data_IF_495744207714
#
_entry.id   IF_495744207714
#
_cell.length_a   1.000
_cell.length_b   1.000
_cell.length_c   1.000
_cell.angle_alpha   90.00
_cell.angle_beta   90.00
_cell.angle_gamma   90.00
#
_symmetry.space_group_name_H-M   'P 1'
#
loop_
_entity.id
_entity.type
_entity.pdbx_description
1 polymer ?
#
# COMPACT_ATOMS: atom_id res chain seq x y z
N UNK A 1 -2.69 -1.33 17.56
CA UNK A 1 -1.57 -2.33 17.00
C UNK A 1 -0.79 -1.30 16.47
N UNK A 2 -0.51 -0.32 16.19
CA UNK A 2 0.56 0.58 15.19
C UNK A 2 1.30 1.28 16.45
N UNK A 3 0.78 1.55 17.59
CA UNK A 3 1.84 1.72 19.23
C UNK A 3 2.87 0.74 19.43
N UNK A 4 1.41 -0.19 19.46
CA UNK A 4 2.65 -1.50 20.21
C UNK A 4 4.27 -1.89 18.86
N UNK A 5 3.67 -1.96 17.65
CA UNK A 5 5.07 -1.98 16.64
C UNK A 5 5.98 -1.07 16.76
N UNK A 6 5.53 -0.16 17.38
CA UNK A 6 6.45 1.04 17.07
C UNK A 6 7.14 1.00 18.50
N UNK A 7 6.42 0.51 19.58
CA UNK A 7 7.33 0.53 20.80
C UNK A 7 8.05 -0.65 21.19
N UNK A 8 7.73 -1.34 20.14
CA UNK A 8 8.84 -2.81 20.17
C UNK A 8 9.79 -2.19 18.70
N UNK A 9 9.84 -1.20 18.61
CA UNK A 9 11.19 -0.69 17.65
C UNK A 9 10.78 -1.05 15.73
N UNK A 10 9.69 -1.03 15.57
CA UNK A 10 9.19 -1.63 13.81
C UNK A 10 8.26 -0.28 13.72
N UNK A 11 8.23 0.03 12.52
CA UNK A 11 7.46 1.53 12.22
C UNK A 11 6.51 0.95 11.12
N UNK A 12 5.46 1.70 11.35
CA UNK A 12 4.77 1.21 10.26
C UNK A 12 4.15 2.11 9.41
N UNK A 13 4.14 1.45 8.27
CA UNK A 13 2.86 2.52 7.30
C UNK A 13 1.75 2.07 7.09
N UNK A 14 1.37 3.51 7.01
CA UNK A 14 -0.37 3.45 6.41
C UNK A 14 -0.16 2.80 4.57
N UNK A 15 -1.26 2.46 4.47
CA UNK A 15 -1.44 2.51 2.88
C UNK A 15 -3.38 2.50 2.36
N UNK A 16 -2.98 2.88 1.66
CA UNK A 16 -4.53 2.86 0.99
C UNK A 16 -5.17 3.90 1.69
N UNK A 17 -6.70 4.35 1.61
CA UNK A 17 -7.25 5.73 1.76
C UNK A 17 -7.37 6.46 3.56
N UNK A 18 -6.75 5.40 4.29
CA UNK A 18 -6.72 5.61 5.82
C UNK A 18 -5.58 7.44 5.95
N UNK A 19 -4.97 7.18 5.12
CA UNK A 19 -4.09 8.82 4.88
C UNK A 19 -4.74 9.69 4.42
N UNK A 20 -6.21 9.70 4.10
CA UNK A 20 -7.01 10.71 4.17
C UNK A 20 -7.44 11.28 5.67
N UNK A 21 -7.48 10.20 6.50
CA UNK A 21 -8.17 10.35 7.47
C UNK A 21 -7.81 11.83 8.37
N UNK A 22 -7.69 12.65 9.24
CA UNK A 22 -7.08 13.63 9.97
C UNK A 22 -7.77 12.65 11.06
N UNK A 23 -8.63 12.17 11.70
CA UNK A 23 -8.76 11.72 13.02
C UNK A 23 -7.83 10.46 13.05
N UNK A 24 -7.56 9.78 12.17
CA UNK A 24 -6.76 8.45 11.74
C UNK A 24 -5.28 9.11 11.99
N UNK A 25 -4.51 10.54 11.53
CA UNK A 25 -3.36 10.63 12.16
C UNK A 25 -3.42 10.73 13.95
N UNK A 26 -3.88 11.81 14.03
CA UNK A 26 -4.75 12.44 15.61
C UNK A 26 -4.54 10.97 16.00
N UNK A 27 -5.43 9.96 16.03
CA UNK A 27 -4.95 9.01 16.91
C UNK A 27 -3.71 8.00 16.23
N UNK A 28 -2.81 8.46 15.90
CA UNK A 28 -1.80 7.34 15.55
C UNK A 28 -1.57 6.33 14.64
N UNK A 29 -2.86 6.55 13.82
CA UNK A 29 -2.79 5.17 13.06
C UNK A 29 -1.92 5.17 11.53
N UNK A 30 -2.41 6.27 11.23
CA UNK A 30 -1.05 6.72 10.20
C UNK A 30 -0.44 7.99 10.04
N UNK A 31 0.94 8.01 9.59
CA UNK A 31 1.84 9.07 9.55
C UNK A 31 1.41 10.50 8.74
N UNK A 32 0.42 9.96 7.84
CA UNK A 32 0.33 10.54 6.63
C UNK A 32 -0.96 12.06 7.37
N UNK A 33 -0.55 13.35 7.11
CA UNK A 33 -1.23 14.16 7.55
C UNK A 33 -2.12 14.70 6.58
N UNK A 34 -3.62 14.28 6.40
CA UNK A 34 -4.02 14.88 5.04
C UNK A 34 -4.61 16.60 4.75
N UNK A 35 -4.31 17.31 6.22
CA UNK A 35 -4.91 18.14 5.77
C UNK A 35 -3.77 19.68 5.09
N UNK A 36 -4.16 20.62 3.97
CA UNK A 36 -3.42 21.26 3.49
C UNK A 36 -2.54 21.61 3.99
N UNK A 37 -1.26 21.83 3.36
CA UNK A 37 -0.02 22.10 3.78
C UNK A 37 0.11 23.20 4.50
N UNK A 38 0.95 23.46 5.65
CA UNK A 38 0.99 24.23 6.58
C UNK A 38 2.33 24.21 7.66
N UNK A 39 2.99 25.00 8.62
CA UNK A 39 3.75 25.14 9.29
C UNK A 39 2.71 24.95 10.71
N UNK A 40 3.78 23.91 11.48
CA UNK A 40 3.48 23.62 13.10
C UNK A 40 4.69 23.67 13.79
N UNK A 41 4.69 25.17 14.71
CA UNK A 41 5.60 25.15 15.44
C UNK A 41 5.80 24.28 16.92
N UNK A 42 6.83 23.51 17.06
CA UNK A 42 7.38 22.48 17.76
C UNK A 42 7.14 22.92 19.58
N UNK A 43 7.26 24.50 19.24
CA UNK A 43 7.37 24.92 20.78
C UNK A 43 6.64 25.56 21.47
N UNK A 44 5.68 26.46 20.65
CA UNK A 44 4.45 27.41 21.20
C UNK A 44 3.00 26.87 20.14
N UNK A 45 2.82 25.54 19.56
CA UNK A 45 2.13 25.11 18.49
C UNK A 45 1.43 26.22 17.73
N UNK A 46 1.66 26.97 17.52
CA UNK A 46 1.81 28.05 16.46
C UNK A 46 1.58 27.30 15.36
N UNK A 47 0.72 27.28 14.37
CA UNK A 47 0.10 26.95 13.16
C UNK A 47 -0.11 27.72 11.94
N UNK A 48 0.03 27.42 10.42
CA UNK A 48 -0.22 28.65 9.70
C UNK A 48 -0.73 27.88 8.57
N UNK A 49 -1.71 27.83 8.20
CA UNK A 49 -2.21 26.75 6.48
C UNK A 49 -1.74 27.69 5.75
N UNK A 50 -1.40 26.92 4.40
CA UNK A 50 -0.90 27.73 3.05
C UNK A 50 -1.77 27.37 1.81
N UNK A 51 -2.85 27.72 1.38
CA UNK A 51 -3.29 27.46 0.38
C UNK A 51 -3.14 27.50 -0.82
N UNK A 52 -1.86 28.62 -1.11
CA UNK A 52 -0.83 28.63 -2.42
C UNK A 52 -0.42 27.27 -2.22
N UNK A 53 0.06 26.71 -1.57
CA UNK A 53 0.86 25.18 -2.20
C UNK A 53 -0.67 24.11 -2.07
N UNK A 54 -1.86 24.08 -2.00
CA UNK A 54 -2.84 22.86 -2.59
C UNK A 54 -2.75 22.30 -3.51
N UNK A 55 -2.51 20.73 -3.32
CA UNK A 55 -2.42 20.01 -3.85
C UNK A 55 -0.75 19.50 -4.24
N UNK A 56 0.28 20.09 -3.24
CA UNK A 56 1.15 19.11 -2.59
C UNK A 56 1.62 19.17 -1.55
N UNK A 57 3.11 18.46 -1.11
CA UNK A 57 2.88 18.32 0.21
C UNK A 57 3.53 18.92 1.15
N UNK A 58 3.24 19.39 2.05
CA UNK A 58 3.92 20.35 3.27
C UNK A 58 5.48 20.44 3.47
N UNK A 59 5.89 18.69 3.46
CA UNK A 59 7.66 19.09 3.12
C UNK A 59 7.89 20.07 2.61
N UNK A 60 7.60 19.62 0.94
CA UNK A 60 8.27 20.72 -0.17
C UNK A 60 8.47 22.32 -0.10
N UNK A 61 7.95 22.78 1.25
CA UNK A 61 7.42 24.64 1.35
C UNK A 61 9.33 24.78 2.10
N UNK A 62 9.59 25.80 2.23
CA UNK A 62 10.49 26.32 2.18
C UNK A 62 10.53 26.36 3.83
N UNK A 63 11.82 26.00 4.62
CA UNK A 63 11.96 26.60 5.52
C UNK A 63 11.46 27.76 6.34
N UNK A 64 11.07 27.88 7.67
CA UNK A 64 10.69 28.92 8.45
C UNK A 64 10.69 28.82 9.83
N UNK A 65 11.36 29.69 9.61
CA UNK A 65 11.04 30.29 11.81
C UNK A 65 9.74 30.76 12.49
N UNK A 66 9.50 30.04 13.29
CA UNK A 66 8.22 30.72 13.97
C UNK A 66 7.94 32.27 14.61
N UNK A 67 6.86 33.39 13.92
CA UNK A 67 7.22 34.03 14.05
C UNK A 67 7.13 34.44 16.09
N UNK A 68 7.01 33.34 16.38
CA UNK A 68 6.59 34.15 17.91
C UNK A 68 7.46 33.85 19.08
N UNK A 69 8.44 32.55 18.51
CA UNK A 69 9.56 32.08 19.34
C UNK A 69 10.90 31.86 18.60
N UNK A 70 10.93 32.17 17.29
CA UNK A 70 12.17 32.25 16.38
C UNK A 70 12.41 30.20 16.30
N UNK A 71 11.56 29.21 17.05
CA UNK A 71 11.82 28.12 16.53
C UNK A 71 11.58 27.73 15.17
N UNK A 72 12.30 26.60 14.88
CA UNK A 72 11.86 26.42 13.11
C UNK A 72 10.80 25.60 13.37
N UNK A 73 9.66 25.98 12.33
CA UNK A 73 8.49 25.21 12.24
C UNK A 73 8.37 23.83 11.55
N UNK A 74 7.93 23.13 11.94
CA UNK A 74 7.55 21.64 10.99
C UNK A 74 6.52 21.69 10.09
N UNK A 75 6.92 21.27 8.94
CA UNK A 75 6.48 21.49 7.53
C UNK A 75 5.50 20.41 7.77
N UNK A 76 4.02 20.15 7.21
CA UNK A 76 3.11 19.16 7.42
C UNK A 76 1.99 19.50 5.92
N UNK A 77 1.12 18.42 5.77
CA UNK A 77 -0.04 18.34 5.14
C UNK A 77 0.27 18.23 3.57
N UNK A 78 -0.24 16.99 3.37
CA UNK A 78 -0.54 16.32 2.14
C UNK A 78 -1.91 16.74 1.38
N UNK A 79 -2.59 17.63 1.72
CA UNK A 79 -3.65 18.22 0.95
C UNK A 79 -4.45 16.65 0.11
N UNK A 80 -5.08 15.77 1.23
CA UNK A 80 -5.60 14.19 0.70
C UNK A 80 -7.27 14.94 1.07
N UNK A 81 -8.08 14.81 0.19
CA UNK A 81 -9.38 14.50 0.27
C UNK A 81 -10.26 13.70 1.26
N UNK A 82 -10.88 13.91 2.39
CA UNK A 82 -11.70 13.13 2.62
C UNK A 82 -12.47 12.08 2.19
N UNK A 83 -13.01 12.65 1.68
CA UNK A 83 -13.67 11.26 0.39
C UNK A 83 -12.79 10.30 -0.30
N UNK A 84 -11.71 10.35 -0.12
CA UNK A 84 -11.14 9.16 -0.56
C UNK A 84 -11.34 7.55 0.44
N UNK A 85 -11.62 8.32 1.81
CA UNK A 85 -11.73 7.24 3.00
C UNK A 85 -13.16 6.89 3.12
N UNK A 86 -14.21 7.75 2.64
CA UNK A 86 -15.85 7.38 3.30
C UNK A 86 -15.99 7.73 1.85
N UNK A 87 -15.55 7.68 0.71
CA UNK A 87 -16.43 8.15 -0.73
C UNK A 87 -17.34 9.59 -0.95
N UNK A 88 -17.65 10.04 -1.50
CA UNK A 88 -18.29 11.15 -1.13
C UNK A 88 -19.85 11.68 -0.60
N UNK A 89 -20.76 10.40 -0.69
CA UNK A 89 -21.78 9.94 -0.27
C UNK A 89 -21.81 9.62 1.47
N UNK A 90 -20.46 9.30 1.80
CA UNK A 90 -20.17 8.60 3.21
C UNK A 90 -20.86 6.76 2.99
N UNK A 91 -20.94 6.21 1.93
CA UNK A 91 -21.14 5.14 1.75
C UNK A 91 -20.26 4.39 1.32
N UNK A 92 -18.85 4.42 1.00
CA UNK A 92 -17.52 3.57 1.15
C UNK A 92 -17.58 3.11 2.59
N UNK A 93 -17.51 1.66 2.89
CA UNK A 93 -16.87 1.44 4.41
C UNK A 93 -15.37 1.72 4.01
N UNK A 94 -15.05 1.91 5.36
CA UNK A 94 -13.53 2.54 5.63
C UNK A 94 -12.90 1.19 5.34
N UNK A 95 -11.28 1.28 4.64
CA UNK A 95 -10.20 0.76 4.76
C UNK A 95 -9.11 0.94 5.27
N UNK A 96 -8.67 -0.23 6.47
CA UNK A 96 -7.52 0.12 7.52
C UNK A 96 -6.47 -1.05 7.22
N UNK A 97 -5.60 -0.11 6.02
CA UNK A 97 -4.66 -1.58 5.61
C UNK A 97 -3.01 -0.40 6.24
N UNK A 98 -2.33 -1.68 6.52
CA UNK A 98 -1.04 -1.53 7.82
C UNK A 98 0.02 -1.91 7.14
N UNK A 99 1.01 -1.49 7.10
CA UNK A 99 2.30 -2.11 6.47
C UNK A 99 3.02 -2.26 7.39
N UNK A 100 2.88 -3.94 8.24
CA UNK A 100 4.25 -4.42 9.35
C UNK A 100 5.17 -4.55 8.70
N UNK A 101 6.18 -4.27 9.63
CA UNK A 101 7.78 -5.57 9.02
C UNK A 101 7.59 -6.55 9.26
N UNK A 102 7.87 -7.83 7.97
CA UNK A 102 7.31 -8.83 7.87
C UNK A 102 7.93 -10.21 8.56
N UNK A 103 8.39 -9.81 9.44
CA UNK A 103 9.04 -10.52 10.62
C UNK A 103 7.92 -10.41 11.80
N UNK A 104 7.89 -8.85 11.91
CA UNK A 104 6.69 -8.74 13.01
C UNK A 104 5.23 -9.14 12.85
N UNK A 105 4.81 -8.86 11.51
CA UNK A 105 3.55 -9.30 11.04
C UNK A 105 2.54 -10.29 12.11
N UNK A 106 2.85 -11.63 12.55
CA UNK A 106 3.12 -12.87 13.31
C UNK A 106 2.50 -11.93 14.81
N UNK A 107 3.54 -11.36 14.93
CA UNK A 107 2.83 -10.62 16.33
C UNK A 107 2.16 -9.71 16.68
N UNK A 108 1.93 -8.81 15.13
CA UNK A 108 0.62 -8.09 15.06
C UNK A 108 -0.88 -8.96 15.16
N UNK A 109 -0.70 -9.84 14.63
CA UNK A 109 -2.00 -11.10 14.71
C UNK A 109 -2.40 -11.44 16.04
N UNK A 110 -1.38 -12.18 16.84
CA UNK A 110 -1.72 -12.61 17.80
C UNK A 110 -1.98 -11.63 18.81
N UNK A 111 -1.29 -10.22 18.61
CA UNK A 111 -1.83 -8.84 19.47
C UNK A 111 -3.20 -8.62 19.11
N UNK A 112 -3.92 -8.72 17.74
CA UNK A 112 -5.19 -8.51 17.64
C UNK A 112 -6.16 -9.43 18.35
N UNK A 113 -5.85 -10.70 18.27
CA UNK A 113 -6.42 -12.06 19.46
C UNK A 113 -6.84 -11.37 21.04
N UNK A 114 -5.54 -10.99 21.03
CA UNK A 114 -5.59 -10.21 22.71
C UNK A 114 -5.85 -9.01 22.95
N UNK A 115 -6.47 -8.25 21.64
CA UNK A 115 -6.99 -7.14 21.58
C UNK A 115 -8.52 -7.01 21.63
N UNK A 116 -9.17 -8.07 20.54
CA UNK A 116 -10.54 -8.02 21.10
C UNK A 116 -11.17 -9.94 21.42
N UNK A 117 -10.45 -10.57 21.91
CA UNK A 117 -10.63 -11.86 22.03
C UNK A 117 -10.35 -12.60 21.37
N UNK A 118 -9.49 -13.99 21.42
CA UNK A 118 -9.19 -15.27 20.60
C UNK A 118 -10.27 -16.22 19.51
N UNK A 119 -12.10 -15.52 20.45
CA UNK A 119 -13.01 -16.22 19.89
C UNK A 119 -13.69 -15.06 19.07
N UNK A 120 -13.09 -14.06 19.20
CA UNK A 120 -13.33 -12.94 18.03
C UNK A 120 -12.96 -12.78 16.49
N UNK A 121 -11.46 -13.59 16.36
CA UNK A 121 -10.37 -12.76 15.26
C UNK A 121 -10.04 -13.81 14.25
N UNK A 122 -10.58 -14.05 12.86
CA UNK A 122 -10.28 -15.10 12.40
C UNK A 122 -9.84 -14.58 11.19
N UNK A 123 -8.94 -15.67 10.95
CA UNK A 123 -8.07 -15.23 9.03
C UNK A 123 -9.04 -15.05 8.48
N UNK A 124 -9.01 -14.30 7.09
CA UNK A 124 -9.96 -14.49 6.44
C UNK A 124 -9.35 -15.08 5.03
N UNK A 125 -10.75 -16.01 4.65
CA UNK A 125 -10.73 -17.02 3.72
C UNK A 125 -10.27 -16.37 2.50
N UNK A 126 -9.63 -17.22 1.86
CA UNK A 126 -9.78 -17.49 -0.01
C UNK A 126 -10.20 -18.31 -0.38
N UNK A 127 -10.64 -18.23 -1.98
CA UNK A 127 -11.05 -19.03 -2.51
C UNK A 127 -10.34 -18.75 -3.63
N UNK A 128 -9.50 -19.83 -4.01
CA UNK A 128 -8.41 -20.19 -5.30
C UNK A 128 -9.69 -20.82 -6.66
N UNK A 129 -9.83 -20.07 -7.44
CA UNK A 129 -10.74 -20.89 -8.80
C UNK A 129 -10.17 -21.39 -9.66
N UNK A 130 -10.75 -21.81 -10.96
CA UNK A 130 -10.44 -22.15 -11.95
C UNK A 130 -10.47 -20.61 -13.01
N UNK A 131 -9.11 -20.61 -13.21
CA UNK A 131 -8.96 -19.30 -14.32
C UNK A 131 -8.75 -19.56 -15.43
N UNK A 132 -9.12 -19.00 -16.74
CA UNK A 132 -9.71 -19.20 -17.99
C UNK A 132 -8.37 -19.99 -18.68
N UNK A 133 -6.81 -19.67 -18.49
CA UNK A 133 -5.83 -20.26 -18.94
C UNK A 133 -5.42 -21.80 -18.32
N UNK A 134 -6.28 -21.99 -17.23
CA UNK A 134 -5.85 -23.55 -16.72
C UNK A 134 -7.01 -24.19 -17.00
N UNK A 135 -8.61 -23.78 -16.96
CA UNK A 135 -9.45 -24.05 -17.64
C UNK A 135 -8.98 -24.51 -19.15
N UNK A 136 -8.54 -23.95 -20.22
CA UNK A 136 -7.65 -24.06 -21.72
C UNK A 136 -6.64 -25.18 -21.33
N UNK A 137 -5.91 -25.23 -20.34
CA UNK A 137 -5.01 -26.23 -20.37
C UNK A 137 -5.46 -27.43 -19.73
N UNK A 138 -6.88 -27.38 -18.78
CA UNK A 138 -7.51 -29.07 -18.55
C UNK A 138 -7.34 -29.59 -19.56
N UNK A 139 -8.80 -28.82 -20.43
CA UNK A 139 -9.70 -29.56 -21.03
C UNK A 139 -8.49 -30.43 -22.51
N UNK A 140 -7.68 -29.08 -22.70
CA UNK A 140 -6.61 -29.56 -23.92
C UNK A 140 -6.17 -30.79 -23.35
N UNK A 141 -5.42 -31.17 -21.98
CA UNK A 141 -4.67 -32.13 -21.85
C UNK A 141 -5.75 -33.13 -21.54
N UNK A 142 -7.02 -33.37 -21.35
CA UNK A 142 -8.16 -34.36 -21.33
C UNK A 142 -8.03 -34.68 -22.70
N UNK A 143 -8.41 -33.95 -24.03
CA UNK A 143 -8.67 -34.09 -25.02
C UNK A 143 -7.48 -34.82 -25.86
N UNK A 144 -6.13 -34.62 -25.71
CA UNK A 144 -4.87 -35.16 -25.95
C UNK A 144 -4.71 -36.78 -25.01
N UNK A 145 -5.48 -36.61 -23.72
CA UNK A 145 -4.82 -38.17 -23.32
C UNK A 145 -6.44 -39.25 -23.90
N UNK A 146 -7.33 -38.50 -24.32
CA UNK A 146 -8.61 -39.45 -24.77
C UNK A 146 -8.68 -39.78 -25.93
N UNK A 147 -7.81 -38.92 -27.00
CA UNK A 147 -7.51 -39.11 -28.32
C UNK A 147 -9.12 -38.08 -29.02
N UNK A 148 -9.30 -37.51 -28.50
CA UNK A 148 -10.36 -36.38 -28.91
C UNK A 148 -10.05 -35.49 -30.16
N UNK A 149 -10.64 -35.75 -31.02
CA UNK A 149 -10.71 -34.82 -32.25
C UNK A 149 -11.56 -33.48 -31.88
N UNK A 150 -10.76 -32.80 -31.52
CA UNK A 150 -11.62 -31.39 -30.78
C UNK A 150 -11.19 -30.05 -31.54
N UNK A 151 -11.92 -29.14 -32.47
CA UNK A 151 -11.15 -28.15 -32.34
C UNK A 151 -10.68 -26.66 -31.53
N UNK A 152 -10.28 -26.20 -31.32
CA UNK A 152 -9.94 -24.89 -30.31
C UNK A 152 -10.64 -24.48 -29.94
N UNK A 153 -11.87 -24.22 -30.98
CA UNK A 153 -13.20 -23.66 -30.48
C UNK A 153 -13.94 -24.41 -29.61
N UNK A 154 -14.09 -25.80 -29.69
CA UNK A 154 -14.63 -26.40 -28.74
C UNK A 154 -13.92 -26.73 -27.54
N UNK A 155 -12.66 -27.00 -27.27
CA UNK A 155 -11.75 -26.92 -26.71
C UNK A 155 -12.25 -25.24 -25.34
N UNK A 156 -12.13 -24.34 -26.19
CA UNK A 156 -12.83 -22.69 -25.67
C UNK A 156 -13.91 -23.14 -24.78
N UNK A 157 -15.08 -23.65 -25.66
CA UNK A 157 -16.34 -23.88 -25.22
C UNK A 157 -16.15 -24.70 -23.73
N UNK A 158 -15.56 -25.79 -23.69
CA UNK A 158 -15.90 -26.65 -22.57
C UNK A 158 -15.17 -26.52 -21.43
N UNK A 159 -14.07 -25.32 -21.76
CA UNK A 159 -12.96 -24.51 -20.64
C UNK A 159 -13.77 -23.78 -20.06
N UNK A 160 -14.65 -23.04 -20.63
CA UNK A 160 -15.88 -21.99 -20.48
C UNK A 160 -16.39 -22.50 -19.33
N UNK A 161 -17.01 -23.89 -19.16
CA UNK A 161 -17.80 -24.38 -18.22
C UNK A 161 -17.01 -24.86 -16.57
N UNK A 162 -16.27 -24.67 -16.74
CA UNK A 162 -15.39 -25.15 -15.69
C UNK A 162 -14.29 -23.87 -15.06
N UNK A 163 -14.50 -22.52 -15.44
CA UNK A 163 -13.74 -21.12 -15.37
C UNK A 163 -14.58 -20.97 -13.47
N UNK A 164 -14.14 -20.39 -12.85
CA UNK A 164 -14.58 -20.48 -11.40
C UNK A 164 -15.13 -21.41 -10.81
N UNK A 165 -14.65 -22.44 -10.95
CA UNK A 165 -15.06 -23.57 -10.06
C UNK A 165 -14.14 -23.66 -9.28
N UNK A 166 -14.45 -23.45 -7.98
CA UNK A 166 -13.22 -23.98 -6.60
C UNK A 166 -12.51 -24.87 -6.42
N UNK A 167 -11.05 -24.93 -6.41
CA UNK A 167 -9.74 -25.55 -7.01
C UNK A 167 -9.48 -25.80 -5.36
N UNK A 168 -9.41 -24.50 -4.79
CA UNK A 168 -8.24 -24.28 -3.50
C UNK A 168 -8.95 -23.60 -2.56
N UNK A 169 -8.94 -23.77 -1.26
CA UNK A 169 -8.99 -22.77 0.00
C UNK A 169 -7.76 -22.17 0.76
N UNK A 170 -7.95 -21.05 1.33
CA UNK A 170 -6.78 -20.57 1.83
C UNK A 170 -7.04 -19.79 2.45
N UNK A 171 -5.87 -18.94 2.71
CA UNK A 171 -6.38 -17.79 3.87
C UNK A 171 -5.65 -16.56 2.88
N UNK A 172 -5.99 -15.23 3.11
CA UNK A 172 -5.46 -13.96 2.99
C UNK A 172 -4.28 -13.76 3.73
N UNK A 173 -3.28 -12.88 3.12
CA UNK A 173 -1.85 -12.94 4.05
C UNK A 173 -2.02 -12.09 4.82
N UNK A 174 -2.71 -11.34 5.01
CA UNK A 174 -2.88 -9.88 6.06
C UNK A 174 -4.09 -9.73 6.85
N UNK A 175 -5.28 -10.51 5.86
CA UNK A 175 -7.13 -9.64 6.08
C UNK A 175 -7.03 -10.67 7.56
N UNK A 176 -7.59 -10.05 8.53
CA UNK A 176 -8.18 -10.61 9.78
C UNK A 176 -9.60 -10.06 10.14
N UNK A 177 -10.67 -11.20 10.45
CA UNK A 177 -11.80 -10.48 10.29
C UNK A 177 -11.97 -10.16 11.76
N UNK A 178 -12.85 -9.67 11.83
CA UNK A 178 -12.82 -9.04 13.29
C UNK A 178 -14.55 -9.19 13.88
N UNK A 179 -15.11 -10.30 14.60
CA UNK A 179 -16.24 -10.10 14.96
C UNK A 179 -16.74 -9.33 15.95
N UNK A 180 -18.14 -8.79 15.92
CA UNK A 180 -18.76 -7.84 16.78
C UNK A 180 -18.81 -8.66 18.26
N UNK A 181 -18.35 -8.19 19.30
CA UNK A 181 -18.76 -7.74 20.84
C UNK A 181 -19.97 -9.48 20.99
N UNK A 182 -21.08 -8.66 20.37
CA UNK A 182 -22.59 -9.44 20.68
C UNK A 182 -22.92 -10.52 19.62
N UNK A 183 -21.92 -10.95 18.99
CA UNK A 183 -22.31 -11.67 17.70
C UNK A 183 -21.16 -13.05 17.70
N UNK A 184 -21.44 -13.89 16.78
CA UNK A 184 -20.78 -14.89 16.78
C UNK A 184 -20.50 -15.06 15.08
N UNK A 185 -18.86 -15.77 15.50
CA UNK A 185 -18.72 -15.98 14.02
C UNK A 185 -19.48 -16.58 13.13
N UNK A 186 -20.17 -17.43 13.32
CA UNK A 186 -21.54 -18.35 12.63
C UNK A 186 -22.65 -17.63 12.47
N UNK A 187 -22.70 -16.61 12.86
CA UNK A 187 -23.77 -15.63 12.50
C UNK A 187 -23.53 -14.93 11.11
N UNK A 188 -22.21 -15.08 10.53
CA UNK A 188 -21.74 -14.57 9.24
C UNK A 188 -21.15 -15.65 8.07
N UNK A 189 -19.82 -16.79 9.15
CA UNK A 189 -19.76 -17.50 7.80
C UNK A 189 -19.17 -19.07 9.19
N UNK A 190 -19.55 -19.76 8.10
CA UNK A 190 -18.47 -21.40 8.84
C UNK A 190 -17.26 -21.27 8.54
N UNK A 191 -16.42 -21.65 9.52
CA UNK A 191 -15.22 -21.42 10.20
C UNK A 191 -14.52 -22.89 9.40
N UNK A 192 -12.96 -22.87 8.81
CA UNK A 192 -12.30 -24.13 8.25
C UNK A 192 -10.55 -23.81 8.81
N UNK A 193 -10.27 -25.08 9.00
CA UNK A 193 -8.85 -24.75 8.40
C UNK A 193 -8.17 -24.16 7.34
N UNK A 194 -7.12 -23.59 6.98
CA UNK A 194 -6.52 -23.34 5.56
C UNK A 194 -5.76 -24.60 5.44
N UNK A 195 -5.85 -24.68 3.79
CA UNK A 195 -5.84 -25.96 3.04
C UNK A 195 -6.36 -27.06 3.25
N UNK A 196 -7.33 -27.07 4.40
CA UNK A 196 -7.93 -28.36 4.66
C UNK A 196 -6.68 -29.36 5.70
N UNK A 197 -5.83 -28.16 6.77
CA UNK A 197 -5.04 -28.63 7.21
C UNK A 197 -5.39 -28.97 9.01
N UNK A 198 -5.40 -30.10 9.52
CA UNK A 198 -6.19 -29.86 11.21
C UNK A 198 -5.05 -29.52 11.97
N UNK A 199 -3.87 -29.34 11.66
CA UNK A 199 -2.71 -29.45 12.07
C UNK A 199 -2.39 -27.64 12.45
N UNK A 200 -3.18 -27.24 11.58
CA UNK A 200 -2.87 -25.73 11.48
C UNK A 200 -3.49 -25.29 12.49
N UNK A 201 -2.71 -24.00 13.48
CA UNK A 201 -3.15 -23.47 14.68
C UNK A 201 -3.94 -22.26 14.73
N UNK A 202 -4.49 -22.12 13.38
CA UNK A 202 -4.92 -20.99 12.68
C UNK A 202 -6.67 -21.17 12.17
N UNK A 203 -7.49 -20.68 12.35
CA UNK A 203 -8.95 -20.38 12.13
C UNK A 203 -9.16 -19.61 10.43
N UNK A 204 -9.91 -20.25 9.89
CA UNK A 204 -10.17 -18.94 8.68
C UNK A 204 -11.40 -19.29 8.61
N UNK A 205 -12.48 -17.96 7.82
CA UNK A 205 -13.46 -18.39 7.60
C UNK A 205 -13.57 -19.09 6.23
N UNK A 206 -14.74 -19.66 6.00
CA UNK A 206 -15.02 -20.57 5.27
C UNK A 206 -15.73 -19.91 3.78
N UNK A 207 -16.39 -18.87 4.11
CA UNK A 207 -16.60 -18.02 3.12
C UNK A 207 -15.62 -17.51 2.39
N UNK A 208 -15.26 -16.86 1.20
CA UNK A 208 -14.27 -15.91 0.73
C UNK A 208 -15.09 -14.14 1.74
N UNK A 209 -13.78 -13.85 1.73
CA UNK A 209 -13.65 -12.44 2.65
C UNK A 209 -14.75 -11.55 2.04
N UNK A 210 -14.65 -11.50 0.69
CA UNK A 210 -15.07 -10.65 -0.37
C UNK A 210 -16.75 -10.85 -0.90
N UNK A 211 -16.99 -11.97 -0.36
CA UNK A 211 -18.81 -12.61 0.07
C UNK A 211 -19.00 -11.75 1.23
N UNK A 212 -18.24 -11.54 2.26
CA UNK A 212 -19.14 -11.55 3.43
C UNK A 212 -18.24 -9.52 3.84
N UNK A 213 -17.79 -9.58 2.93
CA UNK A 213 -16.90 -7.83 2.90
C UNK A 213 -18.53 -7.10 3.06
N UNK A 214 -18.37 -5.55 4.55
CA UNK A 214 -19.73 -4.79 4.60
C UNK A 214 -20.74 -5.70 5.66
N UNK A 215 -20.88 -6.76 5.90
CA UNK A 215 -21.16 -7.38 7.03
C UNK A 215 -20.19 -7.27 8.15
N UNK A 216 -19.00 -7.80 7.96
CA UNK A 216 -18.09 -8.29 9.55
C UNK A 216 -16.80 -7.20 9.20
N UNK A 217 -15.64 -6.54 9.95
CA UNK A 217 -14.94 -5.90 9.94
C UNK A 217 -13.69 -6.90 9.63
N UNK A 218 -12.55 -6.17 8.18
CA UNK A 218 -11.47 -6.74 7.82
C UNK A 218 -10.68 -5.48 8.53
N UNK A 219 -10.04 -5.87 9.23
CA UNK A 219 -8.51 -5.51 9.60
C UNK A 219 -7.35 -6.16 8.21
N UNK A 220 -6.21 -5.05 7.33
CA UNK A 220 -5.34 -5.74 6.82
C UNK A 220 -4.13 -5.41 7.20
N UNK A 221 -3.52 -6.56 7.92
CA UNK A 221 -2.03 -6.51 8.59
C UNK A 221 -1.02 -7.12 8.00
N UNK A 222 -0.56 -6.42 6.61
CA UNK A 222 0.33 -6.66 5.88
C UNK A 222 1.93 -6.75 6.28
N UNK A 223 2.38 -7.88 6.07
CA UNK A 223 3.71 -8.03 6.06
C UNK A 223 4.68 -7.14 4.65
N UNK A 224 5.70 -6.35 5.16
CA UNK A 224 6.12 -5.58 3.92
C UNK A 224 7.68 -5.86 4.18
N UNK A 225 8.58 -5.13 2.67
CA UNK A 225 9.63 -5.54 3.39
C UNK A 225 10.52 -4.08 3.95
N UNK A 226 9.93 -3.33 3.19
CA UNK A 226 10.17 -1.53 3.67
C UNK A 226 10.14 -1.46 4.78
N UNK A 227 9.35 -1.89 5.66
CA UNK A 227 9.37 -1.59 6.86
C UNK A 227 10.59 -2.31 7.76
N UNK A 228 10.48 -3.90 7.38
CA UNK A 228 12.06 -4.35 8.08
C UNK A 228 12.94 -3.63 7.51
N UNK A 229 13.34 -3.56 6.59
CA UNK A 229 14.69 -2.83 5.56
C UNK A 229 15.05 -1.70 6.53
N UNK A 230 14.08 -0.42 6.56
CA UNK A 230 14.42 0.89 7.54
C UNK A 230 14.26 0.03 8.83
N UNK A 231 14.02 -0.84 9.44
CA UNK A 231 14.46 -1.36 10.91
C UNK A 231 16.37 -1.44 10.96
N UNK A 232 16.65 -2.43 10.09
CA UNK A 232 17.65 -2.89 9.85
C UNK A 232 18.85 -1.90 9.93
N UNK A 233 18.30 -0.84 8.74
CA UNK A 233 19.19 0.45 8.34
C UNK A 233 19.49 1.14 9.73
N UNK A 234 18.37 1.40 10.15
CA UNK A 234 18.32 1.63 11.91
C UNK A 234 18.98 1.35 12.93
N UNK A 235 19.18 0.21 12.86
CA UNK A 235 20.00 -0.66 13.72
C UNK A 235 21.48 -0.79 13.35
N UNK A 236 21.80 -0.56 12.07
CA UNK A 236 23.39 -0.63 11.40
C UNK A 236 23.97 0.80 11.44
N UNK A 237 22.85 1.94 11.58
CA UNK A 237 23.91 3.28 11.09
C UNK A 237 23.59 3.70 12.55
N UNK A 238 22.37 3.16 13.14
CA UNK A 238 21.99 4.27 14.65
C UNK A 238 21.44 5.65 14.36
N UNK A 239 20.93 5.80 13.07
CA UNK A 239 20.17 6.52 12.91
C UNK A 239 18.68 6.39 12.96
N UNK A 240 18.03 7.31 13.18
CA UNK A 240 16.78 7.24 13.75
C UNK A 240 15.88 7.65 12.76
N UNK A 241 15.27 6.33 11.88
CA UNK A 241 14.68 7.37 10.72
C UNK A 241 13.70 8.70 10.76
N UNK A 242 12.88 8.39 11.82
CA UNK A 242 11.91 9.54 12.20
C UNK A 242 12.69 10.95 11.89
N UNK A 243 14.10 10.96 11.95
CA UNK A 243 14.49 11.97 12.06
C UNK A 243 14.93 12.15 11.10
N UNK A 244 15.49 11.72 9.64
CA UNK A 244 15.73 11.83 8.54
C UNK A 244 14.50 12.83 7.50
N UNK A 245 15.29 14.27 6.96
CA UNK A 245 14.86 15.10 6.62
C UNK A 245 14.61 14.29 5.07
N UNK A 246 12.78 14.53 4.65
CA UNK A 246 12.17 13.84 3.21
C UNK A 246 12.87 15.17 2.26
N UNK A 247 12.90 16.15 2.80
CA UNK A 247 13.16 17.11 1.39
C UNK A 247 14.67 17.54 1.15
N UNK A 248 15.68 16.06 1.63
CA UNK A 248 17.11 16.62 1.37
C UNK A 248 17.26 16.26 -0.15
N UNK A 249 17.79 17.00 -0.55
CA UNK A 249 18.25 17.63 -2.46
C UNK A 249 19.41 16.72 -2.83
N UNK A 250 20.37 16.25 -2.16
CA UNK A 250 21.21 15.36 -2.43
C UNK A 250 20.29 13.90 -2.76
N UNK A 251 19.89 13.32 -1.23
CA UNK A 251 18.90 12.07 -1.36
C UNK A 251 17.55 12.62 -3.05
N UNK A 252 16.66 13.48 -3.01
CA UNK A 252 16.18 13.48 -4.44
C UNK A 252 16.94 13.56 -5.53
N UNK A 253 17.90 14.38 -5.65
CA UNK A 253 18.47 14.43 -6.73
C UNK A 253 18.53 12.54 -6.96
N UNK A 254 18.75 11.62 -6.51
CA UNK A 254 18.77 9.85 -7.07
C UNK A 254 18.05 10.32 -7.77
N UNK A 255 16.67 10.48 -7.98
CA UNK A 255 15.22 9.76 -8.19
C UNK A 255 15.44 10.65 -10.32
N UNK A 256 16.36 11.72 -10.40
CA UNK A 256 16.60 12.08 -11.46
C UNK A 256 18.01 11.83 -12.43
N UNK A 257 19.18 11.95 -11.06
CA UNK A 257 20.71 11.77 -11.18
C UNK A 257 21.28 10.64 -10.75
N UNK A 258 22.49 10.19 -11.01
CA UNK A 258 23.76 9.69 -10.17
C UNK A 258 24.54 10.50 -9.88
N UNK A 259 24.64 11.44 -9.75
CA UNK A 259 25.43 12.27 -9.23
C UNK A 259 25.96 12.35 -7.87
N UNK A 260 24.66 12.56 -6.85
CA UNK A 260 25.08 12.54 -5.61
C UNK A 260 25.61 10.91 -5.22
N UNK A 261 25.74 9.92 -5.80
CA UNK A 261 25.74 8.81 -5.15
C UNK A 261 27.46 8.18 -5.80
N UNK A 262 28.14 9.22 -6.29
CA UNK A 262 29.56 9.70 -6.23
C UNK A 262 29.63 8.31 -7.43
N UNK A 263 29.09 7.35 -8.22
CA UNK A 263 29.79 6.57 -8.58
C UNK A 263 28.74 6.21 -10.17
N UNK A 264 29.84 5.67 -11.04
CA UNK A 264 29.62 5.42 -12.92
C UNK A 264 29.50 4.37 -12.40
N UNK A 265 28.04 3.87 -12.85
CA UNK A 265 28.32 2.36 -13.73
C UNK A 265 27.79 2.97 -14.82
N UNK A 266 28.90 1.80 -15.89
CA UNK A 266 28.69 2.03 -17.49
C UNK A 266 27.86 1.05 -17.92
N UNK A 267 26.99 0.01 -16.91
CA UNK A 267 25.85 -0.74 -17.26
C UNK A 267 24.53 0.34 -16.69
N UNK A 268 24.54 1.39 -16.09
CA UNK A 268 23.06 2.27 -15.77
C UNK A 268 23.59 3.56 -16.23
N UNK A 269 23.42 3.52 -17.62
CA UNK A 269 23.09 4.77 -18.34
C UNK A 269 21.96 5.23 -18.30
N UNK A 270 20.71 5.06 -18.34
CA UNK A 270 20.04 5.70 -18.11
C UNK A 270 19.57 6.98 -17.13
N UNK A 271 21.24 6.88 -16.02
CA UNK A 271 21.21 8.38 -15.17
C UNK A 271 20.28 8.60 -14.58
N UNK A 272 19.41 7.14 -13.64
CA UNK A 272 18.79 7.11 -12.50
C UNK A 272 19.65 5.97 -11.36
N UNK A 273 19.30 7.07 -10.11
CA UNK A 273 20.09 6.23 -8.85
C UNK A 273 19.26 5.31 -8.43
N UNK A 274 18.38 4.89 -9.14
CA UNK A 274 17.11 3.97 -7.81
C UNK A 274 17.29 2.89 -8.17
N UNK A 275 18.21 2.06 -8.70
CA UNK A 275 18.04 0.72 -8.86
C UNK A 275 17.87 -0.36 -7.72
N UNK A 276 18.32 0.44 -6.37
CA UNK A 276 18.10 -0.71 -5.09
C UNK A 276 16.92 0.27 -3.61
N UNK A 277 16.45 0.74 -4.50
CA UNK A 277 15.25 1.49 -3.97
C UNK A 277 14.19 0.85 -4.14
N UNK A 278 13.09 0.56 -3.36
CA UNK A 278 12.08 -0.03 -2.86
C UNK A 278 11.19 0.92 -3.79
N UNK A 279 10.18 -0.05 -5.16
CA UNK A 279 9.09 -0.01 -5.94
C UNK A 279 9.59 1.07 -6.66
N UNK A 280 10.75 1.83 -6.58
CA UNK A 280 11.48 3.09 -7.73
C UNK A 280 12.54 1.85 -8.55
N UNK A 281 13.01 0.93 -8.24
CA UNK A 281 13.95 0.02 -8.84
C UNK A 281 13.55 -0.26 -9.83
N UNK A 282 12.31 -0.64 -10.36
CA UNK A 282 12.15 -1.40 -11.32
C UNK A 282 12.17 -0.81 -13.08
N UNK A 283 12.40 -1.49 -13.76
CA UNK A 283 12.52 -0.84 -15.13
C UNK A 283 11.29 0.32 -15.12
N UNK A 284 10.29 -0.33 -15.40
CA UNK A 284 8.79 0.48 -15.61
C UNK A 284 9.24 1.90 -14.74
N UNK A 285 9.61 1.80 -13.15
CA UNK A 285 9.79 2.99 -12.57
C UNK A 285 10.49 3.87 -13.21
N UNK A 286 11.29 2.97 -13.17
CA UNK A 286 12.99 3.77 -13.62
C UNK A 286 12.87 4.47 -14.53
N UNK A 287 12.14 3.91 -15.73
CA UNK A 287 11.30 4.89 -17.03
C UNK A 287 10.66 6.12 -17.10
N UNK A 288 9.74 5.21 -16.07
CA UNK A 288 8.95 7.00 -15.38
C UNK A 288 10.14 8.03 -14.82
N UNK A 289 10.72 8.05 -14.00
CA UNK A 289 11.35 9.21 -13.43
C UNK A 289 12.42 9.65 -14.76
N UNK A 290 13.01 8.87 -15.88
CA UNK A 290 13.48 9.75 -17.24
C UNK A 290 12.55 10.24 -17.77
N UNK A 291 11.28 10.06 -17.96
CA UNK A 291 10.44 10.50 -18.73
C UNK A 291 9.94 12.02 -17.66
N UNK A 292 10.08 12.20 -16.44
CA UNK A 292 9.67 12.53 -15.23
C UNK A 292 10.16 13.75 -14.65
N UNK A 293 11.56 13.60 -14.82
CA UNK A 293 12.78 14.17 -13.91
C UNK A 293 11.91 15.04 -12.52
N UNK A 294 12.15 14.05 -11.59
CA UNK A 294 11.18 14.69 -9.86
C UNK A 294 11.80 14.92 -9.48
N UNK A 295 11.65 16.47 -8.84
CA UNK A 295 12.86 17.48 -8.11
C UNK A 295 12.18 17.78 -6.50
N UNK A 296 11.11 17.00 -5.73
CA UNK A 296 10.07 17.06 -5.25
C UNK A 296 9.58 15.86 -4.63
N UNK A 297 9.43 15.59 -3.72
CA UNK A 297 8.86 14.82 -2.80
C UNK A 297 7.21 14.34 -3.21
N UNK A 298 6.56 15.65 -3.91
CA UNK A 298 5.40 15.85 -4.12
C UNK A 298 5.18 14.91 -5.41
N UNK A 299 6.27 15.53 -6.60
CA UNK A 299 6.87 14.84 -7.65
C UNK A 299 6.40 13.09 -7.39
N UNK A 300 7.62 12.66 -6.67
CA UNK A 300 7.63 11.00 -6.75
C UNK A 300 6.20 10.84 -5.99
N UNK A 301 5.67 11.35 -4.85
CA UNK A 301 4.44 10.65 -4.59
C UNK A 301 3.55 10.50 -5.60
N UNK A 302 3.27 11.14 -6.57
CA UNK A 302 2.35 11.15 -8.11
C UNK A 302 3.10 9.92 -8.52
N UNK A 303 4.30 10.10 -8.83
CA UNK A 303 4.87 9.15 -9.83
C UNK A 303 4.48 8.02 -9.20
N UNK A 304 4.71 7.53 -8.06
CA UNK A 304 4.05 6.26 -7.24
C UNK A 304 2.85 5.69 -7.56
N UNK A 305 1.63 6.73 -6.88
CA UNK A 305 0.39 6.90 -7.55
C UNK A 305 0.25 6.05 -9.20
N UNK A 306 0.77 7.20 -10.08
CA UNK A 306 0.95 6.74 -11.34
C UNK A 306 1.81 5.30 -12.03
N UNK A 307 2.20 5.05 -10.95
CA UNK A 307 2.93 3.37 -11.29
C UNK A 307 2.08 1.98 -10.73
N UNK A 308 0.95 2.39 -9.94
CA UNK A 308 -0.08 1.91 -9.55
C UNK A 308 -1.02 1.59 -10.45
N UNK A 309 -1.78 -0.04 -10.91
CA UNK A 309 -2.93 0.51 -11.56
C UNK A 309 -2.73 0.38 -12.87
N UNK A 310 -3.36 -0.51 -13.82
CA UNK A 310 -3.68 -0.86 -15.65
C UNK A 310 -3.93 -0.07 -16.22
N UNK A 311 -2.96 0.52 -17.08
CA UNK A 311 -3.24 1.36 -18.16
C UNK A 311 -3.39 3.35 -17.51
N UNK A 312 -2.71 3.31 -16.56
CA UNK A 312 -2.92 4.87 -15.77
C UNK A 312 -1.73 5.12 -16.66
N UNK A 313 -0.36 4.79 -16.64
CA UNK A 313 0.64 5.13 -17.19
C UNK A 313 1.14 5.06 -18.76
N UNK A 314 1.13 3.83 -18.91
CA UNK A 314 1.39 4.07 -20.41
C UNK A 314 -0.19 4.08 -21.22
N UNK A 315 0.37 4.85 -22.24
CA UNK A 315 -1.02 5.39 -23.12
C UNK A 315 -1.69 6.25 -22.59
N UNK A 316 -1.56 6.72 -21.16
CA UNK A 316 -1.94 8.05 -20.64
C UNK A 316 -1.19 9.02 -20.37
N UNK A 317 -1.32 8.78 -19.25
CA UNK A 317 -0.26 10.00 -18.12
C UNK A 317 1.51 10.05 -19.22
N UNK A 318 1.66 9.11 -19.58
CA UNK A 318 3.38 9.45 -20.15
C UNK A 318 3.05 9.94 -21.43
N UNK A 319 1.90 9.67 -22.34
CA UNK A 319 1.72 10.46 -23.92
C UNK A 319 1.64 11.90 -23.36
N UNK A 320 0.86 12.17 -22.31
CA UNK A 320 0.97 14.18 -22.09
C UNK A 320 2.11 14.62 -21.32
N UNK A 321 2.70 13.84 -20.68
CA UNK A 321 4.42 14.46 -20.23
C UNK A 321 5.15 14.54 -21.52
N UNK A 322 5.59 13.12 -22.50
CA UNK A 322 6.01 13.34 -23.58
C UNK A 322 5.49 14.44 -24.53
N UNK A 323 4.93 14.88 -24.46
CA UNK A 323 4.37 16.31 -25.17
C UNK A 323 4.16 17.58 -24.78
N UNK A 324 5.14 17.26 -23.21
CA UNK A 324 5.30 18.86 -22.47
C UNK A 324 4.69 19.21 -21.47
N UNK A 325 3.14 18.54 -21.00
CA UNK A 325 2.33 18.77 -20.03
C UNK A 325 3.17 18.75 -19.01
N UNK A 326 2.93 19.48 -17.74
CA UNK A 326 3.83 18.75 -16.70
C UNK A 326 2.90 17.67 -15.87
N UNK A 327 3.72 17.47 -14.42
CA UNK A 327 3.32 15.68 -13.95
C UNK A 327 1.68 16.16 -13.17
N UNK A 328 1.70 17.46 -12.79
CA UNK A 328 1.15 18.29 -11.84
C UNK A 328 -0.73 18.45 -12.77
N UNK A 329 -0.22 18.65 -13.93
CA UNK A 329 -1.44 19.08 -15.04
C UNK A 329 -1.85 17.60 -15.78
N UNK A 330 -1.20 16.23 -15.44
CA UNK A 330 -1.63 14.67 -16.47
C UNK A 330 -2.37 14.23 -15.18
N UNK A 331 -2.81 14.77 -14.14
CA UNK A 331 -3.49 13.85 -13.13
C UNK A 331 -4.63 14.74 -12.75
N UNK A 332 -6.22 13.95 -12.89
CA UNK A 332 -6.95 14.92 -12.50
C UNK A 332 -7.68 14.67 -11.39
N UNK A 333 -7.15 16.01 -10.11
CA UNK A 333 -7.76 15.39 -8.71
C UNK A 333 -9.25 16.08 -8.57
#
# INVERSE_FOLDING_TARGET
MVWRSNDDGYLVGSRGSVGSSFAATMAGITEVNPLIPHYICPKCKFSEFHEEYSGQSGVDMPDKECPHCKTNMIKEGHDIPFEVFLGFDGDKEPDIDLNFAGEYQSTCHKYTEKLFGADKVYRAGTIGTISDKTAFGYVKKFVEEKELNMTAGNIRRFARKIVGVKRTSGQHPGGVMIVPHDKEIYDFTPIQYPADDPTSQTMTTHFSYKSISGRILKLDLLGHDVPTIIKHLGDLTGVDPLNIPMDDKETLNIFYSTESLKFVDDKNKDGVGTLGIPEYGTNFVRQMLLDTRPKTLTELIRISGLSHGTDVWLGNAQELIRKGIPLNETICT
#
